data_IF_975016330495
#
_entry.id   IF_975016330495
#
_cell.length_a   1.000
_cell.length_b   1.000
_cell.length_c   1.000
_cell.angle_alpha   90.00
_cell.angle_beta   90.00
_cell.angle_gamma   90.00
#
_symmetry.space_group_name_H-M   'P 1'
#
loop_
_entity.id
_entity.type
_entity.pdbx_description
1 polymer ?
#
# COMPACT_ATOMS: atom_id res chain seq x y z
N UNK A 1 36.05 -17.39 -63.57
CA UNK A 1 36.28 -18.42 -62.22
C UNK A 1 35.64 -18.48 -61.36
N UNK A 2 34.26 -18.72 -60.86
CA UNK A 2 32.73 -18.68 -60.11
C UNK A 2 33.26 -20.07 -59.23
N UNK A 3 33.23 -18.98 -58.02
CA UNK A 3 33.60 -20.11 -56.91
C UNK A 3 32.19 -20.25 -56.01
N UNK A 4 31.61 -21.21 -55.72
CA UNK A 4 30.29 -21.08 -55.24
C UNK A 4 30.43 -21.48 -53.97
N UNK A 5 30.06 -20.52 -52.79
CA UNK A 5 30.50 -20.88 -51.79
C UNK A 5 29.20 -21.70 -50.92
N UNK A 6 29.27 -22.86 -50.84
CA UNK A 6 28.09 -23.91 -49.80
C UNK A 6 27.82 -23.49 -48.29
N UNK A 7 26.76 -22.96 -47.92
CA UNK A 7 26.47 -22.86 -46.75
C UNK A 7 25.93 -24.55 -46.11
N UNK A 8 27.00 -24.90 -45.18
CA UNK A 8 26.36 -25.57 -44.19
C UNK A 8 25.85 -25.44 -43.10
N UNK A 9 24.38 -26.04 -43.04
CA UNK A 9 23.47 -26.12 -42.28
C UNK A 9 23.52 -26.77 -41.19
N UNK A 10 24.29 -27.22 -39.89
CA UNK A 10 24.04 -28.11 -38.87
C UNK A 10 23.94 -26.84 -37.98
N UNK A 11 22.43 -27.17 -37.24
CA UNK A 11 21.76 -26.40 -36.34
C UNK A 11 22.53 -27.32 -35.33
N UNK A 12 22.79 -26.84 -33.83
CA UNK A 12 22.77 -27.32 -32.43
C UNK A 12 21.96 -28.12 -31.89
N UNK A 13 22.03 -28.73 -31.43
CA UNK A 13 21.02 -29.65 -30.42
C UNK A 13 21.01 -28.96 -29.19
N UNK A 14 19.35 -28.47 -29.57
CA UNK A 14 18.56 -28.20 -28.30
C UNK A 14 18.57 -29.29 -26.70
N UNK A 15 19.60 -28.68 -26.06
CA UNK A 15 19.29 -29.62 -24.83
C UNK A 15 18.16 -29.13 -24.07
N UNK A 16 17.22 -29.75 -23.81
CA UNK A 16 15.73 -29.32 -22.76
C UNK A 16 16.17 -29.59 -21.44
N UNK A 17 16.00 -27.92 -20.94
CA UNK A 17 16.43 -28.02 -19.50
C UNK A 17 14.66 -27.95 -18.81
N UNK A 18 14.71 -28.59 -17.54
CA UNK A 18 13.12 -28.85 -17.04
C UNK A 18 13.33 -27.52 -16.50
N UNK A 19 12.47 -27.29 -15.93
CA UNK A 19 11.75 -26.21 -15.21
C UNK A 19 11.21 -26.22 -14.27
N UNK A 20 12.14 -26.62 -13.12
CA UNK A 20 11.90 -26.56 -11.80
C UNK A 20 11.14 -25.37 -11.26
N UNK A 21 10.48 -25.09 -10.37
CA UNK A 21 9.67 -23.86 -10.00
C UNK A 21 10.80 -23.18 -8.71
N UNK A 22 10.93 -22.33 -9.13
CA UNK A 22 11.50 -21.43 -7.97
C UNK A 22 10.64 -20.33 -7.98
N UNK A 23 9.66 -19.94 -6.59
CA UNK A 23 8.92 -18.45 -5.91
C UNK A 23 10.50 -18.20 -5.31
N UNK A 24 10.84 -16.88 -5.99
CA UNK A 24 11.68 -16.00 -5.18
C UNK A 24 11.06 -15.16 -4.35
N UNK A 25 10.90 -15.48 -2.95
CA UNK A 25 10.50 -14.57 -1.86
C UNK A 25 11.57 -13.23 -1.95
N UNK A 26 11.10 -12.09 -2.12
CA UNK A 26 11.59 -11.09 -2.16
C UNK A 26 11.40 -10.89 -0.37
N UNK A 27 12.13 -11.30 0.07
CA UNK A 27 11.72 -11.39 1.85
C UNK A 27 13.27 -11.52 2.68
N UNK A 28 14.37 -11.33 2.37
CA UNK A 28 16.32 -11.58 3.71
C UNK A 28 16.57 -10.76 2.53
N UNK A 29 16.82 -9.50 2.20
CA UNK A 29 18.02 -8.50 2.60
C UNK A 29 18.56 -6.96 3.56
N UNK A 30 17.67 -7.29 4.94
CA UNK A 30 17.95 -6.24 5.80
C UNK A 30 18.67 -6.80 6.99
N UNK A 31 19.95 -7.62 6.77
CA UNK A 31 20.90 -7.95 8.32
C UNK A 31 21.93 -7.70 7.94
N UNK A 32 22.39 -7.20 8.93
CA UNK A 32 23.83 -6.51 9.30
C UNK A 32 24.68 -5.84 8.47
N UNK A 33 24.92 -4.43 9.23
CA UNK A 33 25.60 -4.07 10.13
C UNK A 33 25.69 -2.78 11.02
N UNK A 34 25.47 -2.85 12.18
CA UNK A 34 25.33 -1.65 13.14
C UNK A 34 26.59 -2.90 14.01
N UNK A 35 27.77 -2.93 14.42
CA UNK A 35 28.49 -2.57 15.55
C UNK A 35 28.67 -1.70 16.85
N UNK A 36 27.97 -1.80 17.57
CA UNK A 36 27.86 -0.54 18.59
C UNK A 36 26.99 -1.26 20.04
N UNK A 37 27.55 -1.72 20.50
CA UNK A 37 27.47 -2.28 22.23
C UNK A 37 26.89 -0.79 22.99
N UNK A 38 25.43 -0.90 23.60
CA UNK A 38 25.53 0.05 24.09
C UNK A 38 23.95 -0.87 25.09
N UNK A 39 24.91 -1.40 26.87
CA UNK A 39 24.14 -1.88 27.28
C UNK A 39 22.98 -0.85 28.02
N UNK A 40 21.59 -0.83 27.70
CA UNK A 40 20.61 -0.30 28.08
C UNK A 40 19.89 -1.32 29.03
N UNK A 41 20.34 -1.53 30.47
CA UNK A 41 19.54 -1.93 31.20
C UNK A 41 17.91 -2.54 31.14
N UNK A 42 17.65 -3.46 30.72
CA UNK A 42 15.93 -3.56 30.78
C UNK A 42 15.66 -3.26 32.44
N UNK A 43 14.68 -2.24 32.64
CA UNK A 43 14.18 -2.38 34.23
C UNK A 43 12.61 -2.76 33.87
N UNK A 44 12.75 -4.29 33.96
CA UNK A 44 11.45 -5.43 33.80
C UNK A 44 10.38 -4.53 34.59
N UNK A 45 9.24 -3.82 33.93
CA UNK A 45 8.32 -3.22 34.25
C UNK A 45 7.22 -4.61 34.95
N UNK A 46 6.95 -4.77 35.94
CA UNK A 46 6.30 -5.80 36.69
C UNK A 46 4.74 -5.30 36.49
N UNK A 47 4.15 -6.28 35.44
CA UNK A 47 2.41 -6.34 35.23
C UNK A 47 1.40 -6.37 36.36
N UNK A 48 1.87 -6.18 37.25
CA UNK A 48 1.22 -5.79 38.75
C UNK A 48 1.32 -5.00 40.07
N UNK A 49 2.31 -4.05 39.34
CA UNK A 49 2.02 -3.03 40.34
C UNK A 49 0.86 -1.87 40.03
N UNK A 50 -0.01 -2.55 40.57
CA UNK A 50 -1.17 -2.02 40.54
C UNK A 50 -1.00 -0.73 42.26
N UNK A 51 -0.42 0.66 42.29
CA UNK A 51 -0.19 1.77 43.02
C UNK A 51 -1.51 2.17 42.92
N UNK A 52 -2.52 1.16 43.77
CA UNK A 52 -3.96 1.74 44.53
C UNK A 52 -3.11 2.19 45.77
N UNK A 53 -3.09 3.39 46.10
CA UNK A 53 -2.60 4.08 47.74
C UNK A 53 -2.89 5.50 47.30
N UNK A 54 -3.85 5.93 47.66
CA UNK A 54 -4.31 7.30 48.03
C UNK A 54 -4.94 8.05 47.08
N UNK A 55 -6.11 8.23 46.59
CA UNK A 55 -6.87 8.84 46.34
C UNK A 55 -7.82 9.07 47.40
N UNK A 56 -8.43 9.91 48.44
CA UNK A 56 -9.45 10.45 49.48
C UNK A 56 -10.68 10.84 48.72
N UNK A 57 -11.80 10.23 48.47
CA UNK A 57 -13.11 10.63 48.15
C UNK A 57 -13.58 11.93 47.94
N UNK A 58 -13.53 12.46 46.99
CA UNK A 58 -14.21 14.20 47.23
C UNK A 58 -15.37 14.36 47.66
N UNK A 59 -15.49 14.38 48.78
CA UNK A 59 -16.67 14.87 49.56
C UNK A 59 -17.28 16.41 48.70
N UNK A 60 -18.42 16.25 48.59
CA UNK A 60 -19.14 17.34 47.64
C UNK A 60 -19.65 17.97 48.74
N UNK A 61 -19.37 19.51 48.10
CA UNK A 61 -20.45 20.68 48.89
C UNK A 61 -20.74 21.17 48.26
N UNK A 62 -22.25 21.63 48.24
CA UNK A 62 -23.26 22.10 47.73
C UNK A 62 -23.08 23.85 47.32
N UNK A 63 -23.78 24.28 47.11
CA UNK A 63 -23.25 25.49 45.81
C UNK A 63 -23.51 26.91 46.40
N UNK A 64 -22.44 27.97 46.25
CA UNK A 64 -22.60 29.26 46.64
C UNK A 64 -21.70 30.38 45.55
N UNK A 65 -22.43 30.96 44.90
CA UNK A 65 -22.11 32.20 44.48
C UNK A 65 -20.52 32.59 44.07
N UNK A 66 -20.66 33.40 42.73
CA UNK A 66 -19.96 35.01 42.21
C UNK A 66 -18.96 35.20 42.90
N UNK A 67 -17.44 34.72 42.37
CA UNK A 67 -16.40 35.62 42.41
C UNK A 67 -15.74 35.24 40.94
N UNK A 68 -15.54 35.95 40.07
CA UNK A 68 -14.67 35.89 38.63
C UNK A 68 -13.14 36.07 38.93
N UNK A 69 -12.21 35.01 38.35
CA UNK A 69 -11.28 35.39 38.60
C UNK A 69 -10.85 35.36 37.19
N UNK A 70 -10.08 36.06 37.00
CA UNK A 70 -8.87 35.75 36.46
C UNK A 70 -8.40 34.70 35.03
N UNK A 71 -8.41 34.60 33.58
CA UNK A 71 -7.85 34.26 32.93
C UNK A 71 -6.82 33.67 33.09
N UNK A 72 -5.94 32.67 32.89
CA UNK A 72 -4.70 31.95 33.13
C UNK A 72 -4.30 31.99 31.85
N UNK A 73 -2.85 32.91 31.76
CA UNK A 73 -2.15 32.62 30.51
C UNK A 73 -1.67 31.92 30.39
N UNK A 74 -2.13 30.80 28.96
CA UNK A 74 -1.54 29.54 29.12
C UNK A 74 0.06 29.48 28.50
N UNK A 75 1.40 29.31 29.05
CA UNK A 75 2.50 29.59 28.75
C UNK A 75 2.56 28.81 27.43
N UNK A 76 2.73 29.94 26.47
CA UNK A 76 3.53 29.39 24.54
C UNK A 76 3.99 28.67 25.07
N UNK A 77 4.84 27.00 24.91
CA UNK A 77 5.58 26.54 25.23
C UNK A 77 6.03 26.61 23.78
N UNK A 78 7.12 27.30 23.24
CA UNK A 78 7.43 27.89 21.92
C UNK A 78 8.97 26.84 21.55
N UNK A 79 8.89 25.51 20.87
CA UNK A 79 9.20 24.70 20.94
C UNK A 79 9.88 25.10 19.64
N UNK A 80 11.38 25.20 20.34
CA UNK A 80 12.44 25.51 19.51
C UNK A 80 13.62 24.52 19.18
N UNK A 81 12.78 23.16 18.50
CA UNK A 81 13.07 21.58 18.45
C UNK A 81 13.46 21.50 16.53
N UNK A 82 13.66 22.63 15.85
CA UNK A 82 13.53 21.90 14.39
C UNK A 82 14.55 22.65 13.87
N UNK A 83 15.04 23.94 13.96
CA UNK A 83 16.07 24.55 13.01
C UNK A 83 17.13 24.01 12.19
N UNK A 84 17.83 22.82 13.15
CA UNK A 84 18.62 22.29 12.95
C UNK A 84 19.05 21.20 11.90
N UNK A 85 17.71 20.29 12.40
CA UNK A 85 17.42 19.05 11.20
C UNK A 85 16.93 19.33 9.79
N UNK A 86 16.22 20.89 9.56
CA UNK A 86 15.82 20.98 8.59
C UNK A 86 17.31 21.70 7.13
N UNK A 87 17.99 22.39 7.78
CA UNK A 87 19.23 23.14 7.55
C UNK A 87 20.14 21.57 6.90
N UNK A 88 20.58 20.64 7.85
CA UNK A 88 21.01 19.47 7.17
C UNK A 88 20.32 18.82 6.18
N UNK A 89 19.23 18.39 6.27
CA UNK A 89 18.08 17.70 5.11
C UNK A 89 18.79 18.74 3.76
N UNK A 90 18.42 20.60 3.75
CA UNK A 90 18.90 20.81 3.05
C UNK A 90 20.13 20.91 1.91
N UNK A 91 21.08 20.82 2.88
CA UNK A 91 22.32 20.88 2.53
C UNK A 91 22.89 19.27 1.69
N UNK A 92 22.54 18.19 2.52
CA UNK A 92 22.73 16.87 1.89
C UNK A 92 22.17 16.94 0.43
N UNK A 93 20.46 17.61 0.22
CA UNK A 93 20.07 17.54 -1.12
C UNK A 93 21.03 18.36 -2.21
N UNK A 94 21.48 19.16 -1.66
CA UNK A 94 22.36 20.49 -2.36
C UNK A 94 23.30 19.81 -3.01
N UNK A 95 23.81 18.96 -2.06
CA UNK A 95 25.08 18.01 -2.15
C UNK A 95 24.81 17.06 -3.39
N UNK A 96 23.66 16.03 -3.16
CA UNK A 96 23.70 15.39 -3.79
C UNK A 96 22.80 15.67 -5.56
N UNK A 97 22.38 16.59 -5.68
CA UNK A 97 22.21 17.42 -7.05
C UNK A 97 23.33 17.79 -7.73
N UNK A 98 24.15 19.03 -7.00
CA UNK A 98 25.68 18.89 -7.61
C UNK A 98 26.55 17.54 -7.76
N UNK A 99 26.46 16.80 -6.74
CA UNK A 99 27.25 15.54 -7.23
C UNK A 99 26.95 14.37 -8.11
N UNK A 100 25.47 14.32 -7.94
CA UNK A 100 25.04 13.20 -9.16
C UNK A 100 25.26 13.72 -10.49
N UNK A 101 25.32 14.51 -11.09
CA UNK A 101 25.42 15.10 -12.42
C UNK A 101 26.35 14.60 -13.15
N UNK A 102 26.95 13.54 -12.58
CA UNK A 102 28.79 13.65 -13.63
C UNK A 102 28.72 11.77 -13.52
N UNK A 103 28.01 10.99 -12.48
CA UNK A 103 28.02 9.45 -12.43
C UNK A 103 27.24 8.58 -13.14
N UNK A 104 26.29 8.63 -13.54
CA UNK A 104 25.11 7.97 -13.83
C UNK A 104 25.04 7.55 -15.31
N UNK A 105 26.24 8.08 -16.30
CA UNK A 105 25.66 8.11 -17.60
C UNK A 105 26.60 6.67 -18.81
N UNK A 106 26.51 5.92 -18.28
CA UNK A 106 27.60 4.53 -18.51
C UNK A 106 27.03 3.39 -18.40
N UNK A 107 25.37 2.57 -19.07
CA UNK A 107 25.23 1.07 -18.16
C UNK A 107 23.58 0.70 -18.77
N UNK A 108 22.69 1.38 -19.58
CA UNK A 108 21.64 1.01 -19.27
C UNK A 108 21.01 0.81 -20.66
N UNK A 109 22.05 0.01 -21.69
CA UNK A 109 21.41 -0.11 -23.02
C UNK A 109 21.52 -1.79 -23.67
N UNK A 110 21.54 -2.80 -22.73
CA UNK A 110 21.52 -4.11 -23.01
C UNK A 110 20.58 -5.16 -22.50
N UNK A 111 19.08 -4.97 -22.35
CA UNK A 111 18.61 -6.44 -22.17
C UNK A 111 17.40 -5.85 -22.54
N UNK A 112 16.83 -6.54 -23.96
CA UNK A 112 15.75 -6.99 -24.10
C UNK A 112 15.39 -7.58 -25.06
N UNK A 113 15.42 -8.69 -25.44
CA UNK A 113 15.42 -9.79 -26.50
C UNK A 113 14.52 -11.59 -25.85
N UNK A 114 13.20 -11.26 -25.74
CA UNK A 114 12.34 -12.78 -25.89
C UNK A 114 11.65 -12.43 -26.77
N UNK A 115 11.54 -13.21 -27.69
CA UNK A 115 11.06 -14.88 -28.39
C UNK A 115 10.13 -15.69 -27.61
N UNK A 116 9.01 -14.85 -28.18
CA UNK A 116 7.60 -15.87 -27.95
C UNK A 116 8.04 -17.30 -29.20
N UNK A 117 7.49 -18.15 -27.96
CA UNK A 117 7.24 -19.78 -28.89
C UNK A 117 5.99 -20.07 -28.52
N UNK A 118 5.56 -20.63 -29.79
CA UNK A 118 4.18 -20.87 -29.79
C UNK A 118 4.04 -22.51 -30.35
N UNK A 119 3.41 -23.59 -29.33
CA UNK A 119 3.31 -24.81 -29.29
C UNK A 119 2.12 -24.68 -30.20
N UNK A 120 1.73 -25.99 -31.04
CA UNK A 120 0.50 -26.17 -31.91
C UNK A 120 0.32 -27.71 -31.51
N UNK A 121 -0.52 -28.00 -31.40
CA UNK A 121 -1.35 -29.39 -32.04
C UNK A 121 -2.61 -29.48 -31.60
N UNK A 122 -3.23 -29.89 -32.43
CA UNK A 122 -4.58 -30.84 -32.63
C UNK A 122 -6.02 -30.17 -33.06
N UNK A 123 -6.36 -30.59 -34.01
CA UNK A 123 -7.66 -29.91 -34.36
C UNK A 123 -8.70 -30.85 -33.95
N UNK A 124 -9.89 -29.82 -32.79
CA UNK A 124 -11.30 -30.72 -32.83
C UNK A 124 -12.56 -29.49 -33.08
N UNK A 125 -13.60 -29.72 -33.72
CA UNK A 125 -14.74 -29.01 -33.83
C UNK A 125 -15.29 -27.82 -33.36
N UNK A 126 -15.00 -26.97 -34.87
CA UNK A 126 -15.47 -25.15 -34.68
C UNK A 126 -16.48 -25.15 -34.13
N UNK A 127 -17.05 -24.76 -32.68
CA UNK A 127 -18.13 -23.63 -32.41
C UNK A 127 -18.04 -23.03 -32.53
N UNK A 128 -17.84 -21.49 -33.66
CA UNK A 128 -17.88 -19.95 -33.91
C UNK A 128 -18.14 -19.36 -32.82
N UNK A 129 -17.59 -19.46 -31.46
CA UNK A 129 -17.34 -18.04 -30.84
C UNK A 129 -16.63 -16.85 -31.46
N UNK A 130 -16.70 -15.62 -31.50
CA UNK A 130 -15.85 -14.28 -31.61
C UNK A 130 -14.87 -14.48 -30.52
N UNK A 131 -13.70 -14.57 -31.38
CA UNK A 131 -12.62 -14.47 -30.47
C UNK A 131 -12.47 -12.75 -29.54
N UNK A 132 -13.10 -13.15 -28.16
CA UNK A 132 -12.45 -11.75 -27.43
C UNK A 132 -10.79 -12.01 -27.57
N UNK A 133 -10.72 -10.38 -28.11
CA UNK A 133 -9.18 -9.44 -27.54
C UNK A 133 -9.15 -9.37 -26.08
N UNK A 134 -8.39 -10.50 -25.66
CA UNK A 134 -7.87 -10.57 -24.14
C UNK A 134 -7.00 -9.49 -23.86
N UNK A 135 -6.79 -8.63 -24.09
CA UNK A 135 -6.01 -7.26 -23.63
C UNK A 135 -5.34 -7.51 -22.96
N UNK A 136 -3.96 -8.58 -23.11
CA UNK A 136 -3.14 -8.48 -21.27
C UNK A 136 -2.79 -7.37 -20.91
N UNK A 137 -3.85 -6.67 -19.76
CA UNK A 137 -3.54 -5.88 -19.36
C UNK A 137 -2.42 -5.55 -18.45
N UNK A 138 -1.70 -4.47 -18.38
CA UNK A 138 -0.22 -5.15 -17.14
C UNK A 138 -1.06 -4.32 -16.02
N UNK A 139 -1.24 -5.61 -15.01
CA UNK A 139 -1.62 -5.21 -13.85
C UNK A 139 -0.33 -4.63 -12.86
N UNK A 140 -0.40 -3.46 -12.58
CA UNK A 140 0.19 -2.86 -11.55
C UNK A 140 0.60 -4.06 -10.48
N UNK A 141 1.34 -3.76 -9.63
CA UNK A 141 2.15 -4.42 -8.44
C UNK A 141 0.78 -4.59 -7.30
N UNK A 142 -0.12 -3.40 -7.03
CA UNK A 142 -1.15 -3.53 -6.34
C UNK A 142 -2.25 -4.44 -7.40
N UNK A 143 -2.45 -5.03 -8.07
CA UNK A 143 -2.87 -5.64 -8.88
C UNK A 143 -4.25 -5.19 -9.30
N UNK A 144 -4.39 -3.77 -9.56
CA UNK A 144 -5.21 -2.82 -10.20
C UNK A 144 -4.80 -2.95 -11.61
N UNK A 145 -5.95 -3.73 -12.41
CA UNK A 145 -5.52 -3.14 -13.68
C UNK A 145 -6.00 -1.75 -13.90
N UNK A 146 -5.49 -1.15 -14.77
CA UNK A 146 -6.05 0.26 -15.77
C UNK A 146 -7.18 0.21 -15.89
N UNK A 147 -8.54 -0.65 -15.59
CA UNK A 147 -10.06 -0.77 -15.79
C UNK A 147 -10.30 -0.25 -14.83
N UNK A 148 -10.78 0.76 -14.36
CA UNK A 148 -11.53 0.87 -13.09
C UNK A 148 -12.91 0.45 -13.65
N UNK A 149 -13.71 0.56 -12.43
CA UNK A 149 -15.08 -0.34 -11.76
C UNK A 149 -15.65 -1.27 -12.40
N UNK A 150 -14.37 -2.64 -11.70
CA UNK A 150 -14.70 -3.59 -11.95
C UNK A 150 -15.59 -4.09 -10.99
N UNK A 151 -16.71 -5.26 -11.02
CA UNK A 151 -17.49 -5.51 -9.76
C UNK A 151 -17.09 -6.69 -9.22
N UNK A 152 -16.80 -6.32 -7.66
CA UNK A 152 -16.57 -7.42 -6.23
C UNK A 152 -17.50 -8.32 -5.95
N UNK A 153 -17.66 -9.07 -6.63
CA UNK A 153 -18.53 -10.14 -5.35
C UNK A 153 -18.24 -10.85 -4.13
N UNK A 154 -18.71 -10.32 -3.16
CA UNK A 154 -18.45 -10.56 -1.94
C UNK A 154 -18.71 -12.10 -1.10
N UNK A 155 -18.09 -12.71 -0.52
CA UNK A 155 -18.75 -13.71 -0.17
C UNK A 155 -19.70 -13.25 1.34
N UNK A 156 -20.00 -12.72 1.23
CA UNK A 156 -21.62 -11.84 1.84
C UNK A 156 -22.76 -12.12 0.82
N UNK A 157 -24.02 -12.82 1.25
CA UNK A 157 -24.84 -13.07 0.15
C UNK A 157 -25.42 -11.33 -0.11
N UNK A 158 -25.55 -10.79 -1.64
CA UNK A 158 -26.21 -9.44 -1.80
C UNK A 158 -25.54 -8.44 -1.82
N UNK A 159 -24.04 -8.73 -1.30
CA UNK A 159 -23.38 -7.23 -1.30
C UNK A 159 -22.05 -7.63 -2.07
N UNK A 160 -22.17 -6.35 -3.32
CA UNK A 160 -21.34 -6.11 -4.07
C UNK A 160 -20.92 -5.15 -4.14
N UNK A 161 -19.37 -4.87 -5.14
CA UNK A 161 -19.05 -3.72 -4.63
C UNK A 161 -18.22 -3.47 -5.76
N UNK A 162 -18.58 -2.11 -6.26
CA UNK A 162 -17.56 -1.46 -7.33
C UNK A 162 -16.17 -0.81 -6.86
N UNK A 163 -15.30 -1.34 -7.93
CA UNK A 163 -13.62 -1.28 -7.54
C UNK A 163 -13.51 0.13 -8.43
N UNK A 164 -12.48 0.73 -7.57
CA UNK A 164 -11.96 1.92 -8.17
C UNK A 164 -10.27 2.05 -7.57
N UNK A 165 -9.52 2.32 -8.41
CA UNK A 165 -8.10 2.52 -8.26
C UNK A 165 -7.80 3.84 -8.26
N UNK A 166 -6.86 3.58 -7.30
CA UNK A 166 -6.06 5.42 -7.26
C UNK A 166 -6.80 6.13 -6.39
N UNK A 167 -7.92 6.00 -6.19
CA UNK A 167 -8.97 6.87 -5.49
C UNK A 167 -9.21 6.13 -3.82
N UNK A 168 -9.22 7.32 -3.25
CA UNK A 168 -9.61 7.30 -1.56
C UNK A 168 -10.83 7.85 -1.52
N UNK A 169 -11.35 7.77 -0.55
CA UNK A 169 -12.31 8.66 -0.24
C UNK A 169 -12.63 9.33 1.25
N UNK A 170 -12.60 10.76 0.93
CA UNK A 170 -12.23 11.85 2.30
C UNK A 170 -13.65 12.54 2.59
N UNK A 171 -13.94 12.57 3.97
CA UNK A 171 -15.15 13.00 4.80
C UNK A 171 -15.16 14.67 4.06
N UNK A 172 -16.27 15.23 3.78
CA UNK A 172 -16.70 16.02 3.76
C UNK A 172 -16.52 16.84 5.45
N UNK A 173 -16.00 18.27 5.17
CA UNK A 173 -15.93 19.15 6.16
C UNK A 173 -17.46 18.93 6.96
N UNK A 174 -16.88 18.52 8.58
CA UNK A 174 -17.56 18.00 9.61
C UNK A 174 -18.51 16.98 9.20
N UNK A 175 -17.88 15.96 9.11
CA UNK A 175 -18.49 14.43 8.80
C UNK A 175 -17.20 13.51 9.39
N UNK A 176 -17.84 12.49 9.87
CA UNK A 176 -17.18 11.49 9.93
C UNK A 176 -17.71 10.53 9.24
N UNK A 177 -16.80 9.80 8.28
CA UNK A 177 -17.31 8.45 8.05
C UNK A 177 -16.29 7.80 7.98
N UNK A 178 -15.34 7.61 8.92
CA UNK A 178 -14.63 6.76 9.35
C UNK A 178 -14.95 5.75 10.17
N UNK A 179 -15.20 4.08 10.09
CA UNK A 179 -15.96 3.36 11.09
C UNK A 179 -14.75 2.66 12.18
N UNK A 180 -13.53 2.35 11.27
CA UNK A 180 -12.51 1.49 12.07
C UNK A 180 -11.65 1.24 10.72
N UNK A 181 -10.85 0.42 11.08
CA UNK A 181 -9.76 -0.39 10.52
C UNK A 181 -9.56 -1.67 10.45
N UNK A 182 -8.88 -2.07 9.72
CA UNK A 182 -8.24 -3.77 9.98
C UNK A 182 -7.38 -4.09 9.14
N UNK A 183 -6.01 -4.77 9.43
CA UNK A 183 -5.08 -5.11 8.44
C UNK A 183 -5.49 -6.36 7.84
N UNK A 184 -5.30 -6.23 6.62
CA UNK A 184 -5.58 -7.32 5.55
C UNK A 184 -4.65 -7.76 5.03
N UNK A 185 -4.60 -8.46 4.37
CA UNK A 185 -3.33 -9.59 3.64
C UNK A 185 -4.11 -8.82 2.19
N UNK A 186 -4.96 -8.69 1.21
CA UNK A 186 -5.56 -8.82 0.43
C UNK A 186 -6.95 -7.17 0.11
N UNK A 187 -7.06 -6.62 -0.95
CA UNK A 187 -8.55 -5.95 -0.99
C UNK A 187 -9.59 -6.65 -1.02
N UNK A 188 -9.51 -8.01 -1.35
CA UNK A 188 -10.37 -8.96 -1.19
C UNK A 188 -11.12 -9.38 -0.34
N UNK A 189 -10.32 -9.55 0.75
CA UNK A 189 -10.46 -9.34 2.27
C UNK A 189 -11.20 -8.44 3.11
N UNK A 190 -10.40 -7.18 2.59
CA UNK A 190 -11.05 -5.84 2.92
C UNK A 190 -12.63 -5.63 2.53
N UNK A 191 -13.05 -6.11 1.51
CA UNK A 191 -14.26 -6.08 0.72
C UNK A 191 -15.54 -6.75 1.75
N UNK A 192 -14.72 -8.12 1.91
CA UNK A 192 -15.54 -9.15 2.87
C UNK A 192 -15.52 -8.53 4.21
N UNK A 193 -14.73 -7.88 4.92
CA UNK A 193 -14.77 -7.47 5.98
C UNK A 193 -15.84 -6.26 5.69
N UNK A 194 -15.69 -5.64 5.00
CA UNK A 194 -16.95 -4.44 5.20
C UNK A 194 -18.41 -4.42 4.85
N UNK A 195 -18.77 -6.05 4.22
CA UNK A 195 -19.93 -6.65 3.60
C UNK A 195 -19.94 -7.73 4.96
N UNK A 196 -19.48 -8.21 5.90
CA UNK A 196 -20.00 -7.56 7.61
C UNK A 196 -20.12 -6.95 8.13
N UNK A 197 -19.93 -5.82 8.23
CA UNK A 197 -20.21 -4.77 8.83
C UNK A 197 -21.27 -4.04 8.46
N UNK A 198 -22.47 -3.77 9.31
CA UNK A 198 -23.22 -3.70 9.15
C UNK A 198 -23.07 -1.84 8.92
N UNK A 199 -23.51 -1.17 8.13
CA UNK A 199 -23.42 0.09 7.90
C UNK A 199 -22.18 0.29 7.02
N UNK A 200 -21.27 -0.45 6.51
CA UNK A 200 -20.24 -0.57 5.92
C UNK A 200 -20.69 -0.21 4.37
N UNK A 201 -20.63 1.01 3.75
CA UNK A 201 -21.13 1.56 2.53
C UNK A 201 -19.87 1.51 1.37
N UNK A 202 -18.15 1.67 1.95
CA UNK A 202 -17.27 1.88 1.34
C UNK A 202 -16.14 1.01 2.05
N UNK A 203 -15.04 0.66 2.05
CA UNK A 203 -13.55 0.36 1.98
C UNK A 203 -12.72 0.84 1.49
N UNK A 204 -11.57 1.35 1.74
CA UNK A 204 -10.39 1.58 1.01
C UNK A 204 -8.93 0.88 1.78
N UNK A 205 -8.56 -0.02 0.51
CA UNK A 205 -7.01 -0.88 1.19
C UNK A 205 -6.22 0.44 0.83
N UNK A 206 -5.07 0.14 1.45
CA UNK A 206 -3.73 0.66 1.05
C UNK A 206 -2.79 -0.19 1.07
N UNK A 207 -2.41 -0.51 0.05
CA UNK A 207 -1.40 -1.45 -0.17
C UNK A 207 0.04 -1.00 0.56
N UNK A 208 -0.15 0.30 -0.21
CA UNK A 208 1.41 1.02 0.15
C UNK A 208 1.12 2.34 0.07
N UNK A 209 1.79 2.99 1.07
CA UNK A 209 2.07 4.40 1.28
C UNK A 209 2.87 4.93 1.25
N UNK A 210 3.64 5.61 0.99
CA UNK A 210 5.26 6.20 0.97
C UNK A 210 4.98 7.21 2.41
N UNK A 211 4.32 7.88 2.11
CA UNK A 211 3.72 9.63 2.93
C UNK A 211 3.06 8.85 4.55
N UNK A 212 2.76 7.40 4.64
CA UNK A 212 2.09 7.16 5.82
C UNK A 212 2.06 5.54 5.78
N UNK A 213 3.19 4.85 5.96
CA UNK A 213 4.01 3.58 5.51
C UNK A 213 2.77 2.62 6.98
N UNK A 214 2.65 3.33 8.14
CA UNK A 214 1.69 2.74 8.89
C UNK A 214 0.17 2.02 8.38
N UNK A 215 0.05 2.78 7.36
CA UNK A 215 -1.64 2.23 6.82
C UNK A 215 -1.13 1.56 5.47
N UNK A 216 0.08 0.86 5.65
CA UNK A 216 0.43 -0.34 4.33
C UNK A 216 -0.37 -1.77 5.09
N UNK A 217 -1.12 -2.25 4.20
CA UNK A 217 -2.10 -3.34 4.18
C UNK A 217 -3.35 -2.91 4.86
N UNK A 218 -3.55 -1.58 5.37
CA UNK A 218 -4.58 -1.68 6.16
C UNK A 218 -6.03 -0.92 5.07
N UNK A 219 -7.01 -1.78 6.24
CA UNK A 219 -8.38 -1.43 5.04
C UNK A 219 -8.96 -0.55 6.14
N UNK A 220 -9.73 0.12 5.69
CA UNK A 220 -10.10 1.56 6.04
C UNK A 220 -11.96 1.44 5.85
N UNK A 221 -12.83 0.80 7.17
CA UNK A 221 -14.46 1.09 6.29
C UNK A 221 -14.85 2.41 6.52
N UNK A 222 -15.93 2.46 5.80
CA UNK A 222 -16.27 3.99 5.64
C UNK A 222 -17.91 3.27 5.67
N UNK A 223 -18.56 4.66 6.17
CA UNK A 223 -20.17 4.52 6.48
C UNK A 223 -20.83 5.50 5.17
N UNK A 224 -20.29 6.45 4.53
CA UNK A 224 -20.61 7.05 3.25
C UNK A 224 -19.58 6.99 2.63
N UNK A 225 -20.20 7.44 1.03
CA UNK A 225 -19.03 7.04 0.23
C UNK A 225 -18.22 8.47 -0.28
N UNK A 226 -18.29 9.69 0.60
CA UNK A 226 -17.89 10.63 0.89
C UNK A 226 -17.58 11.35 -0.76
N UNK A 227 -16.59 12.30 -0.45
CA UNK A 227 -15.55 12.79 -1.70
C UNK A 227 -14.62 11.71 -2.00
N UNK A 228 -14.93 11.49 -3.17
CA UNK A 228 -13.08 11.18 -3.89
C UNK A 228 -12.25 12.16 -3.91
N UNK A 229 -10.70 11.58 -4.08
CA UNK A 229 -9.90 12.17 -3.87
C UNK A 229 -8.85 11.49 -4.29
N UNK A 230 -8.09 11.35 -5.70
CA UNK A 230 -7.00 10.71 -6.12
C UNK A 230 -5.87 11.23 -5.26
N UNK A 231 -4.79 10.07 -4.95
CA UNK A 231 -4.13 9.98 -3.98
C UNK A 231 -2.70 10.33 -5.04
N UNK A 232 -1.65 11.05 -4.22
CA UNK A 232 -0.35 11.41 -4.41
C UNK A 232 0.29 10.32 -5.51
N UNK A 233 1.18 10.38 -6.14
CA UNK A 233 2.41 9.54 -6.94
C UNK A 233 2.93 9.28 -5.44
N UNK A 234 2.90 7.78 -6.44
CA UNK A 234 3.55 7.00 -5.42
C UNK A 234 2.41 6.26 -4.51
N UNK A 235 1.46 6.73 -3.87
CA UNK A 235 1.16 6.06 -3.27
C UNK A 235 -0.18 5.09 -3.81
N UNK A 236 -0.45 3.45 -3.41
CA UNK A 236 -1.17 2.63 -3.97
C UNK A 236 -1.94 2.22 -3.27
N UNK A 237 -3.68 2.02 -3.31
CA UNK A 237 -4.49 2.14 -2.85
C UNK A 237 -5.33 1.95 -3.76
N UNK A 238 -6.88 0.85 -3.44
CA UNK A 238 -7.85 0.60 -4.06
C UNK A 238 -9.23 0.72 -2.83
N UNK A 239 -10.38 1.29 -3.68
CA UNK A 239 -11.37 1.59 -3.02
C UNK A 239 -13.12 0.63 -3.70
N UNK A 240 -13.24 0.19 -2.71
CA UNK A 240 -14.90 -0.28 -3.25
C UNK A 240 -15.90 0.22 -2.78
N UNK A 241 -16.83 0.36 -3.39
CA UNK A 241 -17.93 1.16 -2.86
C UNK A 241 -19.00 0.02 -3.04
N UNK A 242 -20.13 -0.16 -2.12
CA UNK A 242 -21.31 -1.38 -1.82
C UNK A 242 -22.74 -0.36 -2.93
N UNK A 243 -22.81 -1.27 -4.13
CA UNK A 243 -23.30 -1.26 -4.74
C UNK A 243 -24.54 -2.13 -4.17
N UNK A 244 -26.01 -1.04 -4.55
CA UNK A 244 -27.67 -1.81 -4.11
C UNK A 244 -27.96 -2.27 -5.39
N UNK A 245 -28.47 -3.62 -5.69
CA UNK A 245 -29.49 -3.86 -6.87
C UNK A 245 -30.79 -2.85 -6.70
N UNK A 246 -30.78 -2.22 -7.38
CA UNK A 246 -31.92 -1.95 -7.66
C UNK A 246 -33.07 -2.47 -8.23
#
# INVERSE_FOLDING_TARGET
MHRTIRKSSEAPEVVDTECEGGIWGYGERLKRKRPGAGTLSQKQLDPFDTESSKYPSPILPTPRRDTTPSLPDLPIERRRMSFGLITTICLVSLAFIIGGGVGGGVGGALVAKERSKTCSVQPSNTNTASPSTQTTLAFDTAGCPGINQDRYNSTTPGKHFLQSCYMDIVPQPGENISMGNKSVASFNDCLNSCAQLDGCLAATWIMFSFSAPRNNAVCFFKNTVGTPSQQVAGDSLVTGFLITQG
#
